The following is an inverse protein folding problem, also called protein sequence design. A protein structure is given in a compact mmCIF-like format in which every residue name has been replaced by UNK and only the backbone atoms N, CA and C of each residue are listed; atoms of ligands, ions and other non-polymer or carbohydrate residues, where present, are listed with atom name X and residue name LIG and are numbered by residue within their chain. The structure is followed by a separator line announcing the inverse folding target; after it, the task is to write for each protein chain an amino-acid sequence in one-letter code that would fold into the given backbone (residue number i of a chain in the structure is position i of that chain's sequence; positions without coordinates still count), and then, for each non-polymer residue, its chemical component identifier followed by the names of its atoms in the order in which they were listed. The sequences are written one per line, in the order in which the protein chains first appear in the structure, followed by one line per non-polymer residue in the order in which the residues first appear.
data_IF_943766817644
#
_entry.id   IF_943766817644
#
_cell.length_a   1.000
_cell.length_b   1.000
_cell.length_c   1.000
_cell.angle_alpha   90.00
_cell.angle_beta   90.00
_cell.angle_gamma   90.00
#
_symmetry.space_group_name_H-M   'P 1'
#
loop_
_entity.id
_entity.type
_entity.pdbx_description
1 polymer ?
#
# COMPACT_ATOMS: atom_id res chain seq x y z
N UNK A 1 26.05 -38.91 8.84
CA UNK A 1 24.60 -38.94 9.70
C UNK A 1 24.95 -37.46 10.98
N UNK A 2 24.07 -36.54 9.60
CA UNK A 2 24.32 -34.82 10.68
C UNK A 2 23.03 -34.66 10.17
N UNK A 3 21.78 -35.00 10.41
CA UNK A 3 20.43 -34.26 10.59
C UNK A 3 20.40 -34.24 12.08
N UNK A 4 19.43 -33.12 12.08
CA UNK A 4 19.05 -32.37 13.69
C UNK A 4 19.89 -30.98 13.42
N UNK A 5 18.91 -30.02 13.49
CA UNK A 5 19.16 -28.41 13.73
C UNK A 5 18.77 -27.04 12.54
N UNK A 6 18.12 -27.75 11.66
CA UNK A 6 17.68 -26.23 11.20
C UNK A 6 16.06 -26.08 11.13
N UNK A 7 15.54 -26.20 12.46
CA UNK A 7 14.11 -25.90 13.19
C UNK A 7 14.50 -24.99 13.89
N UNK A 8 14.03 -23.63 14.28
CA UNK A 8 13.58 -22.82 15.82
C UNK A 8 14.85 -21.96 14.82
N UNK A 9 14.19 -20.49 13.95
CA UNK A 9 14.83 -19.30 14.33
C UNK A 9 14.03 -18.73 12.88
N UNK A 10 12.50 -19.13 12.61
CA UNK A 10 11.70 -18.22 11.78
C UNK A 10 11.27 -17.08 12.80
N UNK A 11 12.13 -16.01 12.45
CA UNK A 11 11.22 -14.62 12.81
C UNK A 11 10.03 -14.60 11.98
N UNK A 12 9.26 -14.45 12.54
CA UNK A 12 7.73 -14.27 12.21
C UNK A 12 8.11 -12.44 11.39
N UNK A 13 8.49 -12.90 10.18
CA UNK A 13 8.39 -11.21 9.61
C UNK A 13 6.66 -11.15 9.40
N UNK A 14 6.82 -9.94 9.78
CA UNK A 14 5.61 -9.11 9.49
C UNK A 14 4.91 -8.76 7.84
N UNK A 15 3.96 -9.68 7.70
CA UNK A 15 3.62 -9.16 6.24
C UNK A 15 2.59 -7.60 6.23
N UNK A 16 2.63 -6.88 5.58
CA UNK A 16 2.15 -5.25 5.50
C UNK A 16 1.60 -4.84 4.20
N UNK A 17 0.31 -4.47 4.52
CA UNK A 17 -0.18 -3.81 3.27
C UNK A 17 -0.17 -2.16 3.77
N UNK A 18 0.40 -1.30 2.97
CA UNK A 18 -0.39 -0.20 3.40
C UNK A 18 -1.70 0.16 2.86
N UNK A 19 -2.22 1.27 4.08
CA UNK A 19 -3.51 2.41 3.19
C UNK A 19 -3.00 3.68 3.22
N UNK A 20 -3.63 4.55 2.78
CA UNK A 20 -3.33 6.16 2.67
C UNK A 20 -3.99 7.00 2.11
N UNK A 21 -4.14 8.60 2.71
CA UNK A 21 -5.15 9.09 2.15
C UNK A 21 -4.48 10.54 1.74
N UNK A 22 -5.33 11.01 0.10
CA UNK A 22 -4.21 11.90 -0.36
C UNK A 22 -5.44 13.24 -0.71
N UNK A 23 -4.88 14.30 -0.87
CA UNK A 23 -5.84 15.71 -1.24
C UNK A 23 -5.88 15.67 -2.80
N UNK A 24 -5.52 15.53 -3.27
CA UNK A 24 -5.85 15.61 -5.22
C UNK A 24 -5.49 13.86 -5.74
N UNK A 25 -5.71 13.71 -7.10
CA UNK A 25 -5.05 12.68 -8.02
C UNK A 25 -3.65 12.69 -8.06
N UNK A 26 -2.83 13.56 -8.47
CA UNK A 26 -1.94 13.81 -8.61
C UNK A 26 -0.79 14.03 -7.38
N UNK A 27 -1.68 14.04 -5.90
CA UNK A 27 -0.82 14.36 -4.71
C UNK A 27 -0.26 13.42 -4.14
N UNK A 28 0.33 12.23 -4.66
CA UNK A 28 1.36 11.04 -3.78
C UNK A 28 0.43 9.81 -4.32
N UNK A 29 -0.49 9.36 -4.84
CA UNK A 29 -1.34 8.16 -4.44
C UNK A 29 -0.31 6.98 -5.23
N UNK A 30 0.76 6.70 -5.35
CA UNK A 30 1.82 5.97 -5.92
C UNK A 30 2.61 6.18 -5.07
N UNK A 31 3.55 7.65 -4.46
CA UNK A 31 4.78 8.00 -4.37
C UNK A 31 4.73 7.79 -3.04
N UNK A 32 3.57 8.24 -2.28
CA UNK A 32 3.22 7.71 -0.70
C UNK A 32 3.50 6.35 0.08
N UNK A 33 2.57 5.42 -0.65
CA UNK A 33 3.29 4.05 -0.32
C UNK A 33 4.48 3.38 -0.81
N UNK A 34 5.06 4.04 -2.10
CA UNK A 34 6.34 3.86 -2.31
C UNK A 34 7.26 3.71 -1.38
N UNK A 35 7.18 5.10 -0.92
CA UNK A 35 8.90 5.97 -0.07
C UNK A 35 8.16 5.31 1.65
N UNK A 36 6.93 4.74 1.71
CA UNK A 36 6.89 3.87 3.11
C UNK A 36 7.46 2.40 3.07
N UNK A 37 7.44 1.73 1.61
CA UNK A 37 7.93 0.42 1.69
C UNK A 37 9.42 0.27 2.17
N UNK A 38 10.15 1.43 2.24
CA UNK A 38 11.71 1.90 2.46
C UNK A 38 11.68 1.25 3.72
N UNK A 39 10.94 1.81 4.74
CA UNK A 39 11.17 1.93 5.84
C UNK A 39 10.39 0.12 6.42
N UNK A 40 9.13 -0.23 5.95
CA UNK A 40 9.26 -1.54 6.20
C UNK A 40 10.25 -2.42 6.12
N UNK A 41 11.17 -2.76 4.58
CA UNK A 41 11.95 -3.50 4.27
C UNK A 41 12.76 -2.94 5.28
N UNK A 42 13.29 -1.60 5.53
CA UNK A 42 14.56 -2.05 6.75
C UNK A 42 13.67 -2.38 8.13
N UNK A 43 13.10 -2.39 8.34
CA UNK A 43 12.98 -3.12 9.51
C UNK A 43 12.47 -4.54 9.11
N UNK A 44 12.58 -5.32 8.52
CA UNK A 44 12.54 -6.62 8.23
C UNK A 44 10.75 -6.92 7.69
N UNK A 45 10.28 -5.69 7.79
CA UNK A 45 9.11 -6.48 7.09
C UNK A 45 9.02 -6.83 5.49
N UNK A 46 7.90 -7.72 5.26
CA UNK A 46 7.39 -8.25 4.19
C UNK A 46 6.37 -7.42 3.41
N UNK A 47 6.69 -6.53 2.95
CA UNK A 47 5.85 -5.42 1.74
C UNK A 47 4.73 -6.77 0.68
N UNK A 48 3.16 -6.70 0.95
CA UNK A 48 2.57 -7.30 0.14
C UNK A 48 1.76 -6.09 -0.84
N UNK A 49 1.83 -6.62 -2.01
CA UNK A 49 1.50 -5.46 -3.11
C UNK A 49 -0.51 -5.84 -3.20
N UNK A 50 -1.36 -5.12 -3.32
CA UNK A 50 -2.62 -5.45 -3.68
C UNK A 50 -2.51 -5.82 -5.26
N UNK A 51 -2.10 -5.56 -6.07
CA UNK A 51 -1.62 -5.55 -7.34
C UNK A 51 -3.26 -5.00 -8.12
N UNK A 52 -3.05 -5.66 -9.09
CA UNK A 52 -4.00 -4.98 -10.77
C UNK A 52 -5.31 -6.63 -10.05
N UNK A 53 -5.35 -7.52 -9.40
CA UNK A 53 -5.78 -8.38 -9.38
C UNK A 53 -7.11 -8.27 -8.60
N UNK A 54 -7.17 -6.96 -8.08
CA UNK A 54 -8.35 -6.92 -7.49
C UNK A 54 -9.68 -6.32 -7.79
N UNK A 55 -9.75 -7.20 -8.63
CA UNK A 55 -11.32 -7.22 -9.74
C UNK A 55 -10.73 -5.98 -10.65
N UNK A 56 -12.22 -5.57 -11.59
CA UNK A 56 -12.45 -4.54 -12.52
C UNK A 56 -12.30 -3.17 -11.81
N UNK A 57 -12.32 -2.67 -10.78
CA UNK A 57 -12.56 -1.74 -9.81
C UNK A 57 -10.75 -1.21 -10.28
N UNK A 58 -10.15 -1.31 -10.28
CA UNK A 58 -8.87 -1.14 -10.91
C UNK A 58 -8.35 -0.68 -12.19
N UNK A 59 -9.08 -0.86 -12.55
CA UNK A 59 -9.00 -0.24 -14.19
C UNK A 59 -10.67 0.29 -14.46
N UNK A 60 -11.64 0.55 -13.34
CA UNK A 60 -12.97 1.46 -13.54
C UNK A 60 -12.29 2.61 -14.12
N UNK A 61 -13.23 3.33 -14.74
CA UNK A 61 -12.68 4.77 -15.22
C UNK A 61 -13.64 5.97 -15.80
N UNK A 62 -15.00 5.55 -14.97
CA UNK A 62 -16.06 6.28 -14.86
C UNK A 62 -16.04 6.99 -13.61
N UNK A 63 -15.88 6.85 -12.81
CA UNK A 63 -15.48 7.38 -11.61
C UNK A 63 -13.85 7.71 -11.04
N UNK A 64 -13.46 8.78 -10.43
CA UNK A 64 -12.06 9.18 -9.68
C UNK A 64 -12.16 8.33 -8.25
N UNK A 65 -11.39 7.29 -8.59
CA UNK A 65 -10.71 6.58 -7.19
C UNK A 65 -9.52 6.77 -6.89
N UNK A 66 -8.83 6.23 -5.29
CA UNK A 66 -8.04 6.46 -4.37
C UNK A 66 -7.28 4.61 -5.14
N UNK A 67 -6.67 4.76 -4.06
CA UNK A 67 -5.39 3.39 -4.46
C UNK A 67 -4.48 3.52 -5.87
N UNK A 68 -3.28 2.24 -5.60
CA UNK A 68 -2.83 1.56 -6.70
C UNK A 68 -2.16 0.27 -6.57
N UNK A 69 -1.49 -0.30 -7.32
CA UNK A 69 -1.02 -1.80 -6.78
C UNK A 69 -0.50 -1.74 -5.48
N UNK A 70 0.81 -0.72 -5.23
CA UNK A 70 1.19 -0.06 -3.67
C UNK A 70 0.38 -0.34 -2.64
N UNK A 71 -1.12 -0.42 -2.71
CA UNK A 71 -1.87 -0.48 -1.31
C UNK A 71 -3.37 0.14 -2.05
N UNK A 72 -4.30 0.15 -0.99
CA UNK A 72 -5.28 0.94 -0.98
C UNK A 72 -5.48 2.31 -0.64
N UNK A 73 -5.97 3.14 -1.24
CA UNK A 73 -6.00 4.95 -1.92
C UNK A 73 -7.08 5.74 -1.48
N UNK A 74 -7.48 6.64 -0.89
CA UNK A 74 -8.60 6.96 -0.82
C UNK A 74 -8.16 8.67 -0.97
N UNK A 75 -9.36 9.58 -1.70
CA UNK A 75 -8.79 11.25 -1.69
C UNK A 75 -10.09 11.56 -0.94
N UNK A 76 -9.32 12.69 0.22
CA UNK A 76 -9.68 12.96 1.16
C UNK A 76 -10.42 14.93 0.58
N UNK A 77 -9.44 15.13 -0.71
CA UNK A 77 -10.29 16.52 -1.12
C UNK A 77 -8.80 17.51 -0.43
N UNK A 78 -9.51 18.82 -0.94
CA UNK A 78 -8.42 19.84 -0.22
C UNK A 78 -9.84 20.53 0.86
N UNK A 79 -9.13 21.29 1.86
CA UNK A 79 -10.05 22.15 2.48
C UNK A 79 -10.83 23.23 1.99
N UNK A 80 -10.05 23.55 0.27
CA UNK A 80 -10.31 24.37 -0.65
C UNK A 80 -12.24 23.53 -1.03
N UNK A 81 -12.25 22.48 -1.78
CA UNK A 81 -13.30 21.70 -2.12
C UNK A 81 -13.81 21.66 -0.95
N UNK A 82 -13.85 21.80 0.03
CA UNK A 82 -15.17 21.31 1.46
C UNK A 82 -15.80 22.49 1.67
N UNK A 83 -15.16 24.35 1.11
CA UNK A 83 -15.94 25.38 1.04
C UNK A 83 -16.10 25.68 0.27
N UNK A 84 -16.62 24.82 -1.22
CA UNK A 84 -17.11 25.19 -2.26
C UNK A 84 -18.44 24.53 -2.58
N UNK A 85 -18.95 24.07 -1.31
CA UNK A 85 -19.77 22.95 -1.52
C UNK A 85 -21.12 23.79 -0.48
#
# INVERSE_FOLDING_TARGET
MQLERYGEHSSLQASLQPFYSTGSQGGGQETTPLTAITQLVHHGMIFVPIGYTFGAGMFEMEQVKGGSPYGAGTYAGTAQDSLLR
#
